data_IF_037515696702
#
_entry.id   IF_037515696702
#
_cell.length_a   1.000
_cell.length_b   1.000
_cell.length_c   1.000
_cell.angle_alpha   90.00
_cell.angle_beta   90.00
_cell.angle_gamma   90.00
#
_symmetry.space_group_name_H-M   'P 1'
#
loop_
_entity.id
_entity.type
_entity.pdbx_description
1 polymer ?
#
# COMPACT_ATOMS: atom_id res chain seq x y z
N UNK A 1 -15.91 -13.90 -17.83
CA UNK A 1 -15.13 -13.73 -17.01
C UNK A 1 -15.29 -14.48 -15.39
N UNK A 2 -13.62 -14.71 -14.83
CA UNK A 2 -13.59 -15.37 -13.97
C UNK A 2 -13.20 -15.28 -12.39
N UNK A 3 -14.51 -14.45 -11.66
CA UNK A 3 -14.48 -13.49 -10.57
C UNK A 3 -13.47 -14.09 -9.49
N UNK A 4 -13.28 -15.68 -9.54
CA UNK A 4 -12.10 -16.00 -8.42
C UNK A 4 -10.82 -15.82 -8.83
N UNK A 5 -10.70 -15.83 -10.42
CA UNK A 5 -9.21 -15.86 -10.61
C UNK A 5 -8.42 -14.58 -10.55
N UNK A 6 -9.90 -13.59 -10.73
CA UNK A 6 -9.25 -11.82 -10.50
C UNK A 6 -9.09 -11.67 -9.12
N UNK A 7 -9.88 -12.43 -8.07
CA UNK A 7 -9.74 -12.11 -6.65
C UNK A 7 -8.64 -12.45 -6.14
N UNK A 8 -8.22 -13.76 -7.01
CA UNK A 8 -7.08 -14.92 -6.72
C UNK A 8 -5.51 -13.43 -6.67
N UNK A 9 -5.95 -12.49 -7.98
CA UNK A 9 -4.64 -11.99 -8.48
C UNK A 9 -4.99 -10.44 -7.28
N UNK A 10 -5.78 -10.03 -7.05
CA UNK A 10 -5.99 -8.89 -6.34
C UNK A 10 -5.16 -8.99 -5.18
N UNK A 11 -5.49 -10.25 -4.66
CA UNK A 11 -5.53 -11.09 -2.78
C UNK A 11 -3.60 -11.01 -3.32
N UNK A 12 -3.36 -11.45 -4.58
CA UNK A 12 -1.61 -11.71 -4.50
C UNK A 12 -1.10 -10.79 -4.77
N UNK A 13 -1.73 -9.01 -5.14
CA UNK A 13 -1.05 -7.86 -5.40
C UNK A 13 -1.40 -7.06 -4.19
N UNK A 14 -2.01 -7.13 -3.31
CA UNK A 14 -2.16 -6.74 -2.20
C UNK A 14 -1.02 -7.39 -0.59
N UNK A 15 -0.68 -8.35 -1.19
CA UNK A 15 -0.30 -9.56 -0.19
C UNK A 15 1.57 -8.82 -0.90
N UNK A 16 1.89 -8.75 -2.04
CA UNK A 16 3.50 -7.88 -2.71
C UNK A 16 3.41 -6.61 -1.68
N UNK A 17 2.33 -5.86 -2.13
CA UNK A 17 1.80 -4.61 -1.28
C UNK A 17 2.51 -4.30 -0.08
N UNK A 18 1.97 -5.50 0.81
CA UNK A 18 2.19 -5.23 2.33
C UNK A 18 3.94 -5.81 2.20
N UNK A 19 4.47 -6.59 1.79
CA UNK A 19 5.71 -7.50 1.85
C UNK A 19 6.86 -6.37 1.12
N UNK A 20 6.58 -5.10 0.10
CA UNK A 20 7.30 -4.41 0.32
C UNK A 20 7.16 -2.96 0.84
N UNK A 21 6.20 -2.97 1.93
CA UNK A 21 5.57 -2.16 3.54
C UNK A 21 6.48 -2.75 4.19
N UNK A 22 7.47 -3.41 4.17
CA UNK A 22 7.83 -4.72 4.95
C UNK A 22 9.39 -4.79 4.51
N UNK A 23 9.95 -3.68 4.66
CA UNK A 23 11.33 -4.19 4.28
C UNK A 23 12.46 -4.66 5.56
N UNK A 24 11.72 -5.13 6.83
CA UNK A 24 12.78 -5.67 7.77
C UNK A 24 13.74 -4.54 8.13
N UNK A 25 14.49 -5.06 8.29
CA UNK A 25 16.47 -4.37 8.51
C UNK A 25 16.73 -4.09 7.15
N UNK A 26 16.25 -4.10 6.18
CA UNK A 26 16.77 -3.57 4.77
C UNK A 26 16.29 -2.29 4.55
N UNK A 27 16.71 -0.76 3.76
CA UNK A 27 16.32 0.02 2.91
C UNK A 27 14.83 0.01 2.90
N UNK A 28 14.10 0.71 2.87
CA UNK A 28 13.49 1.16 2.26
C UNK A 28 13.15 1.14 0.78
N UNK A 29 12.82 0.73 -0.43
CA UNK A 29 12.93 1.17 -1.68
C UNK A 29 11.70 1.36 -2.58
N UNK A 30 10.82 0.82 -1.78
CA UNK A 30 9.52 0.93 -2.51
C UNK A 30 9.37 0.15 -4.39
N UNK A 31 10.94 -1.06 -4.46
CA UNK A 31 11.06 -1.38 -5.40
C UNK A 31 10.17 -2.25 -5.34
N UNK A 32 9.43 -2.55 -6.67
CA UNK A 32 8.21 -3.66 -6.77
C UNK A 32 6.54 -2.93 -6.88
N UNK A 33 6.49 -1.74 -6.27
CA UNK A 33 5.56 -0.56 -6.55
C UNK A 33 4.67 -0.60 -7.90
N UNK A 34 5.97 -0.23 -9.06
CA UNK A 34 5.26 0.32 -10.21
C UNK A 34 5.10 -1.73 -10.72
N UNK A 35 4.57 -2.60 -10.16
CA UNK A 35 3.96 -3.58 -10.91
C UNK A 35 2.68 -3.80 -10.19
N UNK A 36 2.57 -3.06 -9.45
CA UNK A 36 1.00 -2.84 -8.61
C UNK A 36 -0.05 -1.54 -8.68
N UNK A 37 0.59 -0.42 -8.26
CA UNK A 37 0.50 0.98 -9.04
C UNK A 37 0.08 1.39 -10.14
N UNK A 38 -0.98 2.05 -10.86
CA UNK A 38 -0.77 2.70 -12.19
C UNK A 38 0.20 3.45 -11.99
N UNK A 39 1.09 3.45 -13.21
CA UNK A 39 2.31 4.44 -13.26
C UNK A 39 2.17 5.67 -14.18
N UNK A 40 2.71 6.69 -14.17
CA UNK A 40 2.35 7.97 -14.55
C UNK A 40 2.04 9.14 -13.76
N UNK A 41 2.12 10.10 -14.38
CA UNK A 41 1.94 11.53 -13.46
C UNK A 41 0.19 11.93 -13.87
N UNK A 42 -0.38 11.83 -12.38
CA UNK A 42 -1.73 11.76 -12.05
C UNK A 42 -2.66 10.51 -12.36
N UNK A 43 -1.70 9.37 -12.52
CA UNK A 43 -2.57 8.09 -12.87
C UNK A 43 -3.18 7.52 -11.16
N UNK A 44 -2.42 7.95 -10.23
CA UNK A 44 -2.98 7.40 -9.07
C UNK A 44 -4.00 8.81 -8.26
N UNK A 45 -4.46 8.68 -7.11
CA UNK A 45 -4.48 9.46 -6.23
C UNK A 45 -4.53 8.56 -4.42
N UNK A 46 -4.02 9.40 -3.52
CA UNK A 46 -3.63 8.73 -2.48
C UNK A 46 -3.98 9.64 -1.64
N UNK A 47 -4.70 9.16 -0.91
CA UNK A 47 -4.81 9.94 0.46
C UNK A 47 -4.18 9.19 1.77
N UNK A 48 -3.17 9.33 2.52
CA UNK A 48 -2.59 9.00 3.57
C UNK A 48 -2.31 9.47 5.26
N UNK A 49 -2.33 9.27 5.84
CA UNK A 49 -1.71 9.70 7.08
C UNK A 49 -1.04 9.71 8.29
N UNK A 50 0.50 9.88 8.25
CA UNK A 50 1.21 9.36 9.18
C UNK A 50 1.00 9.37 10.84
N UNK A 51 0.71 10.84 10.81
CA UNK A 51 0.47 11.45 12.18
C UNK A 51 -0.92 12.37 12.16
N UNK A 52 -1.19 13.73 12.73
CA UNK A 52 -2.53 14.12 12.54
C UNK A 52 -2.32 14.76 10.81
N UNK A 53 -1.63 14.55 9.85
CA UNK A 53 -1.47 15.76 8.94
C UNK A 53 -2.40 14.30 7.56
N UNK A 54 -2.83 15.17 6.82
CA UNK A 54 -3.23 13.68 5.80
C UNK A 54 -2.30 14.37 4.40
N UNK A 55 -1.61 13.51 3.99
CA UNK A 55 -0.65 13.87 2.52
C UNK A 55 -1.46 13.07 1.20
N UNK A 56 -1.58 14.25 -0.15
CA UNK A 56 -2.14 13.90 -1.11
C UNK A 56 -1.55 13.78 -1.88
N UNK A 57 -1.37 12.29 -2.72
CA UNK A 57 -0.45 11.44 -3.94
C UNK A 57 -0.95 11.93 -4.93
N UNK A 58 -0.66 12.34 -6.28
CA UNK A 58 -0.61 12.27 -7.52
C UNK A 58 -0.22 11.16 -8.63
N UNK A 59 1.50 10.57 -8.44
CA UNK A 59 2.04 9.35 -8.79
C UNK A 59 2.96 8.88 -7.76
N UNK A 60 3.33 7.54 -8.75
CA UNK A 60 4.24 6.94 -7.93
C UNK A 60 5.78 7.60 -7.37
N UNK A 61 5.96 8.21 -8.67
CA UNK A 61 7.27 9.39 -7.66
C UNK A 61 7.09 10.06 -6.26
N UNK A 62 6.23 10.57 -6.77
CA UNK A 62 5.47 11.27 -5.57
C UNK A 62 5.05 10.48 -3.95
N UNK A 63 4.93 9.37 -4.33
CA UNK A 63 4.95 8.41 -3.04
C UNK A 63 5.68 8.34 -2.76
N UNK A 64 7.11 7.68 -3.29
CA UNK A 64 8.17 7.22 -3.08
C UNK A 64 8.94 8.77 -2.83
N UNK A 65 8.98 10.33 -3.32
CA UNK A 65 9.83 10.83 -2.72
C UNK A 65 8.87 11.30 -1.20
N UNK A 66 8.19 11.32 -1.05
CA UNK A 66 7.62 11.27 0.54
C UNK A 66 7.89 10.33 1.38
N UNK A 67 7.55 8.54 0.79
CA UNK A 67 8.17 7.73 1.95
C UNK A 67 8.98 7.42 2.14
N UNK A 68 9.83 7.46 1.01
CA UNK A 68 11.59 6.83 1.60
C UNK A 68 12.10 7.93 2.51
N UNK A 69 12.17 9.46 2.26
CA UNK A 69 12.53 9.85 3.64
C UNK A 69 12.38 9.25 4.91
N UNK A 70 10.48 9.34 5.16
CA UNK A 70 10.30 8.95 6.22
C UNK A 70 10.90 7.60 6.89
N UNK A 71 10.75 6.61 6.13
CA UNK A 71 11.43 5.18 6.35
C UNK A 71 12.75 5.21 6.28
N UNK A 72 13.57 6.32 6.57
CA UNK A 72 14.88 6.05 6.98
C UNK A 72 14.87 6.34 8.05
N UNK A 73 14.43 6.94 8.73
CA UNK A 73 13.92 6.92 10.11
C UNK A 73 14.34 5.29 11.16
N UNK A 74 13.77 4.54 10.46
CA UNK A 74 13.93 3.19 10.73
C UNK A 74 14.97 2.38 10.79
N UNK A 75 15.15 1.32 11.85
CA UNK A 75 16.36 0.19 11.46
C UNK A 75 15.71 -0.64 11.36
N UNK A 76 14.26 -1.14 11.41
CA UNK A 76 13.50 -2.20 10.99
C UNK A 76 11.69 -1.58 11.24
N UNK A 77 11.37 -2.53 10.06
CA UNK A 77 9.73 -1.89 9.88
C UNK A 77 9.46 -3.12 9.42
N UNK A 78 7.82 -3.46 9.60
CA UNK A 78 7.05 -4.68 9.19
C UNK A 78 5.83 -4.44 9.51
N UNK A 79 4.74 -4.83 8.62
CA UNK A 79 3.57 -4.84 8.73
C UNK A 79 2.54 -5.99 8.26
N UNK A 80 1.70 -6.66 9.07
CA UNK A 80 1.02 -7.64 8.28
C UNK A 80 -0.66 -7.25 8.86
N UNK A 81 -1.37 -7.82 7.47
CA UNK A 81 -2.65 -7.58 7.06
C UNK A 81 -3.29 -8.52 8.40
N UNK A 82 -4.36 -7.60 8.82
CA UNK A 82 -5.48 -8.40 9.72
C UNK A 82 -5.95 -8.99 8.50
N UNK A 83 -6.88 -10.55 9.56
CA UNK A 83 -7.66 -11.37 8.85
C UNK A 83 -8.90 -10.65 8.60
N UNK A 84 -9.06 -9.42 7.75
CA UNK A 84 -10.20 -8.75 7.40
C UNK A 84 -10.54 -8.39 5.73
N UNK A 85 -9.37 -8.83 4.77
CA UNK A 85 -9.40 -8.42 3.34
C UNK A 85 -10.65 -8.82 3.12
N UNK A 86 -11.60 -7.33 2.61
CA UNK A 86 -12.42 -7.91 1.91
C UNK A 86 -12.16 -7.36 0.67
N UNK A 87 -12.95 -8.16 -0.89
CA UNK A 87 -12.54 -7.82 -2.25
C UNK A 87 -13.96 -8.08 -2.79
N UNK A 88 -14.45 -6.25 -3.30
CA UNK A 88 -15.35 -6.35 -4.14
C UNK A 88 -15.17 -6.03 -6.11
N UNK A 89 -15.34 -7.11 -6.53
CA UNK A 89 -15.25 -6.72 -8.35
C UNK A 89 -16.23 -6.60 -8.79
N UNK A 90 -16.53 -5.59 -10.25
CA UNK A 90 -17.64 -5.73 -11.14
C UNK A 90 -16.93 -4.95 -12.63
N UNK A 91 -16.66 -6.32 -13.28
CA UNK A 91 -15.87 -6.05 -14.17
C UNK A 91 -14.66 -5.70 -14.27
N UNK A 92 -14.37 -4.55 -14.60
CA UNK A 92 -12.68 -3.59 -14.84
C UNK A 92 -12.30 -3.35 -13.33
N UNK A 93 -12.62 -2.87 -12.26
CA UNK A 93 -12.72 -2.23 -11.12
C UNK A 93 -13.27 -3.41 -9.96
N UNK A 94 -12.40 -3.00 -8.44
CA UNK A 94 -12.19 -3.56 -7.91
C UNK A 94 -12.19 -2.48 -7.04
N UNK A 95 -12.62 -2.88 -5.28
CA UNK A 95 -12.33 -2.10 -4.45
C UNK A 95 -11.93 -3.37 -3.47
N UNK A 96 -11.00 -3.04 -2.06
CA UNK A 96 -10.82 -3.55 -1.27
C UNK A 96 -10.31 -2.51 0.08
N UNK A 97 -10.96 -3.67 0.94
CA UNK A 97 -10.93 -3.04 2.69
C UNK A 97 -10.17 -3.80 3.51
N UNK A 98 -9.00 -3.85 3.93
CA UNK A 98 -8.75 -3.92 5.14
C UNK A 98 -7.51 -3.22 6.17
N UNK A 99 -7.16 -4.00 7.25
CA UNK A 99 -6.36 -3.52 8.08
C UNK A 99 -4.87 -3.73 8.24
N UNK A 100 -4.30 -3.02 8.61
CA UNK A 100 -2.68 -3.43 9.00
C UNK A 100 -2.12 -3.52 10.40
N UNK A 101 -1.76 -4.11 10.85
CA UNK A 101 -1.10 -3.69 12.16
C UNK A 101 0.69 -4.08 12.20
N UNK A 102 1.54 -3.11 12.61
CA UNK A 102 2.57 -3.25 12.27
C UNK A 102 3.52 -2.56 13.19
N UNK A 103 5.39 -2.37 12.73
CA UNK A 103 5.85 -1.08 13.65
C UNK A 103 6.91 -1.76 13.49
N UNK A 104 8.39 -1.08 13.92
CA UNK A 104 9.58 -1.52 13.87
C UNK A 104 10.23 -0.36 15.20
N UNK A 105 11.53 -0.24 14.87
CA UNK A 105 12.36 0.28 15.21
C UNK A 105 13.45 1.70 14.76
N UNK A 106 13.55 2.96 15.72
CA UNK A 106 13.28 3.94 14.89
C UNK A 106 15.51 3.73 14.91
N UNK A 107 16.45 4.44 14.20
CA UNK A 107 17.76 4.20 14.22
C UNK A 107 17.89 4.40 15.50
N UNK A 108 17.34 5.59 16.85
CA UNK A 108 17.65 5.69 17.93
C UNK A 108 17.42 4.99 19.06
N UNK A 109 16.58 3.82 18.33
CA UNK A 109 16.52 2.39 19.55
C UNK A 109 14.60 2.78 19.98
N UNK A 110 14.00 3.50 19.50
CA UNK A 110 12.42 3.66 19.96
C UNK A 110 11.98 2.66 19.09
N UNK A 111 11.09 1.75 20.04
CA UNK A 111 9.96 1.03 19.04
C UNK A 111 8.64 1.78 18.75
N UNK A 112 8.07 2.01 17.98
CA UNK A 112 6.89 2.21 16.93
C UNK A 112 6.02 1.21 16.69
N UNK A 113 5.08 1.11 17.20
CA UNK A 113 3.67 0.49 16.39
C UNK A 113 2.53 0.67 15.85
N UNK A 114 2.29 1.05 15.13
CA UNK A 114 1.44 1.42 14.15
C UNK A 114 0.26 0.40 13.84
N UNK A 115 -1.07 1.49 13.24
CA UNK A 115 -2.37 0.51 12.73
C UNK A 115 -2.62 1.68 11.52
N UNK A 116 -3.24 1.05 10.68
CA UNK A 116 -4.37 1.77 9.81
C UNK A 116 -5.27 1.17 8.77
N UNK A 117 -5.82 1.69 8.96
CA UNK A 117 -7.43 1.25 8.32
C UNK A 117 -6.91 1.32 6.40
N UNK A 118 -7.50 0.90 5.61
CA UNK A 118 -7.63 1.31 4.10
C UNK A 118 -8.39 0.57 3.43
N UNK A 119 -8.54 1.53 2.60
CA UNK A 119 -9.36 1.16 1.10
C UNK A 119 -8.54 1.19 -0.25
N UNK A 120 -8.93 0.18 -0.97
CA UNK A 120 -8.13 0.37 -2.05
C UNK A 120 -8.48 0.22 -3.59
N UNK A 121 -8.71 1.36 -4.14
CA UNK A 121 -9.59 0.79 -5.79
C UNK A 121 -8.11 0.57 -6.77
N UNK A 122 -8.91 -0.90 -7.25
CA UNK A 122 -8.04 -1.32 -8.69
C UNK A 122 -8.71 -1.16 -9.92
N UNK A 123 -7.89 -1.16 -10.87
CA UNK A 123 -8.49 -0.79 -12.21
C UNK A 123 -7.98 -1.94 -13.08
N UNK A 124 -8.65 -2.77 -14.23
CA UNK A 124 -7.59 -3.45 -14.76
C UNK A 124 -7.13 -2.46 -16.34
N UNK A 125 -6.35 -2.48 -16.55
CA UNK A 125 -5.69 -1.45 -17.50
C UNK A 125 -4.34 -2.22 -18.16
N UNK A 126 -4.84 -2.71 -19.45
CA UNK A 126 -3.99 -3.12 -20.18
C UNK A 126 -4.10 -4.61 -19.74
N UNK A 127 -5.12 -5.45 -19.73
CA UNK A 127 -5.28 -6.64 -18.84
C UNK A 127 -4.74 -6.97 -17.65
N UNK A 128 -4.44 -5.97 -16.97
CA UNK A 128 -3.38 -5.67 -15.39
C UNK A 128 -4.37 -5.52 -14.54
N UNK A 129 -4.23 -5.68 -13.56
CA UNK A 129 -5.03 -5.07 -12.63
C UNK A 129 -3.85 -4.31 -12.06
N UNK A 130 -4.30 -2.56 -11.58
CA UNK A 130 -3.28 -1.81 -11.05
C UNK A 130 -4.09 -1.18 -9.84
N UNK A 131 -3.18 -0.82 -9.07
CA UNK A 131 -3.83 -0.07 -7.41
C UNK A 131 -3.85 1.41 -8.48
N UNK A 132 -5.15 2.49 -8.55
CA UNK A 132 -5.39 3.42 -8.76
C UNK A 132 -5.25 4.72 -7.59
N UNK A 133 -6.07 3.97 -6.85
CA UNK A 133 -6.34 5.11 -5.38
C UNK A 133 -6.18 4.11 -4.03
N UNK A 134 -6.08 4.75 -2.95
CA UNK A 134 -5.80 4.26 -1.81
C UNK A 134 -5.73 5.42 -0.87
N UNK A 135 -6.91 4.93 0.27
CA UNK A 135 -7.27 5.67 1.23
C UNK A 135 -6.81 5.19 2.57
N UNK A 136 -5.73 5.70 3.21
CA UNK A 136 -5.00 4.75 4.55
C UNK A 136 -5.40 5.68 5.99
N UNK A 137 -5.36 5.57 6.84
CA UNK A 137 -5.97 6.35 7.98
C UNK A 137 -5.68 5.37 9.20
N UNK A 138 -5.22 6.03 10.07
CA UNK A 138 -4.61 5.86 11.71
C UNK A 138 -5.59 5.62 12.22
N UNK A 139 -6.00 4.49 12.73
CA UNK A 139 -6.97 3.53 13.68
C UNK A 139 -6.02 3.40 15.35
#
# INVERSE_FOLDING_TARGET
MDITKDETKIRQLTEQWRKIWSPEDKPFTGEGFENIFAVGENEILVFDNFDNSVVVLHSLQEYLDTWIPVMQNFSYWSIQLEDNLDISIDGDLAVTTFSWVGGGKTKDGQEVKAKQYGTQTWKRLNDKWRLVHEHLTVG
#
